data_IF_238582202202
#
_entry.id   IF_238582202202
#
_cell.length_a   1.000
_cell.length_b   1.000
_cell.length_c   1.000
_cell.angle_alpha   90.00
_cell.angle_beta   90.00
_cell.angle_gamma   90.00
#
_symmetry.space_group_name_H-M   'P 1'
#
loop_
_entity.id
_entity.type
_entity.pdbx_description
1 polymer ?
#
# COMPACT_ATOMS: atom_id res chain seq x y z
N UNK A 1 -53.35 2.72 -8.10
CA UNK A 1 -54.54 1.27 -8.78
C UNK A 1 -52.91 1.04 -9.57
N UNK A 2 -52.81 -0.62 -9.11
CA UNK A 2 -52.50 -1.21 -9.35
C UNK A 2 -51.05 -1.30 -8.88
N UNK A 3 -50.74 -2.12 -7.34
CA UNK A 3 -50.49 -3.44 -7.50
C UNK A 3 -49.56 -4.52 -8.33
N UNK A 4 -49.00 -5.02 -8.06
CA UNK A 4 -48.22 -6.39 -8.11
C UNK A 4 -47.05 -6.51 -7.39
N UNK A 5 -47.04 -7.76 -6.44
CA UNK A 5 -46.15 -8.97 -6.26
C UNK A 5 -45.00 -8.85 -6.49
N UNK A 6 -44.12 -9.06 -5.63
CA UNK A 6 -43.92 -10.49 -4.79
C UNK A 6 -43.71 -11.99 -4.97
N UNK A 7 -42.36 -12.14 -5.33
CA UNK A 7 -41.82 -13.65 -5.10
C UNK A 7 -40.54 -13.32 -6.17
N UNK A 8 -39.75 -14.39 -5.07
CA UNK A 8 -40.06 -15.43 -4.45
C UNK A 8 -38.22 -15.79 -3.39
N UNK A 9 -38.31 -16.23 -2.31
CA UNK A 9 -37.65 -17.00 -1.76
C UNK A 9 -36.87 -17.80 -2.44
N UNK A 10 -35.80 -18.15 -2.62
CA UNK A 10 -34.86 -19.32 -3.02
C UNK A 10 -33.99 -19.74 -1.78
N UNK A 11 -34.28 -20.31 -0.84
CA UNK A 11 -33.49 -20.92 0.13
C UNK A 11 -32.74 -22.28 -0.34
N UNK A 12 -31.28 -21.97 -0.48
CA UNK A 12 -30.09 -23.36 -1.15
C UNK A 12 -30.19 -23.74 0.18
N UNK A 13 -30.50 -25.30 0.08
CA UNK A 13 -30.30 -25.97 0.79
C UNK A 13 -28.66 -26.93 1.13
N UNK A 14 -28.43 -26.63 2.17
CA UNK A 14 -26.73 -27.42 2.23
C UNK A 14 -26.31 -28.88 1.96
N UNK A 15 -25.54 -29.45 1.26
CA UNK A 15 -25.55 -31.16 1.59
C UNK A 15 -24.72 -31.36 2.63
N UNK A 16 -25.10 -32.97 3.10
CA UNK A 16 -24.23 -32.93 4.32
C UNK A 16 -23.05 -33.11 4.45
N UNK A 17 -22.08 -32.90 5.63
CA UNK A 17 -21.26 -33.16 6.04
C UNK A 17 -20.19 -34.26 5.91
N UNK A 18 -19.37 -34.73 5.15
CA UNK A 18 -18.58 -36.35 4.85
C UNK A 18 -17.45 -36.40 6.04
N UNK A 19 -17.98 -37.10 7.20
CA UNK A 19 -17.02 -38.21 8.77
C UNK A 19 -15.95 -37.94 7.53
N UNK A 20 -14.74 -37.63 7.60
CA UNK A 20 -13.82 -38.52 6.88
C UNK A 20 -13.25 -38.92 8.22
N UNK A 21 -13.28 -40.08 8.74
CA UNK A 21 -12.45 -41.10 9.50
C UNK A 21 -10.96 -40.78 9.63
N UNK A 22 -9.64 -40.66 10.10
CA UNK A 22 -8.18 -40.42 10.54
C UNK A 22 -8.44 -42.00 10.88
N UNK A 23 -6.95 -42.75 10.26
CA UNK A 23 -6.27 -43.45 10.96
C UNK A 23 -5.79 -43.09 12.02
N UNK A 24 -5.41 -43.97 13.28
CA UNK A 24 -4.67 -43.76 14.12
C UNK A 24 -3.49 -44.15 13.73
N UNK A 25 -2.24 -43.52 13.52
CA UNK A 25 -0.33 -44.23 13.35
C UNK A 25 0.13 -43.09 14.51
N UNK A 26 0.27 -44.00 15.84
CA UNK A 26 0.97 -43.20 16.44
C UNK A 26 2.87 -43.68 16.18
N UNK A 27 3.25 -42.79 15.38
CA UNK A 27 4.82 -43.07 14.91
C UNK A 27 5.61 -41.69 15.49
N UNK A 28 6.19 -41.87 16.64
CA UNK A 28 6.88 -41.04 17.56
C UNK A 28 7.81 -40.97 16.88
N UNK A 29 7.97 -39.81 15.68
CA UNK A 29 9.25 -39.19 15.18
C UNK A 29 9.91 -38.59 15.41
N UNK A 30 11.08 -38.50 16.52
CA UNK A 30 11.85 -37.92 17.13
C UNK A 30 11.83 -36.75 16.61
N UNK A 31 11.13 -35.51 16.37
CA UNK A 31 11.45 -33.93 15.52
C UNK A 31 12.94 -34.01 15.81
N UNK A 32 14.47 -33.94 14.77
CA UNK A 32 15.29 -33.33 15.05
C UNK A 32 15.02 -31.64 15.69
N UNK A 33 15.94 -30.74 16.02
CA UNK A 33 16.12 -30.05 17.01
C UNK A 33 15.55 -28.78 15.22
N UNK A 34 14.76 -28.29 15.18
CA UNK A 34 14.39 -27.30 14.17
C UNK A 34 15.69 -26.09 14.33
N UNK A 35 16.14 -26.09 13.41
CA UNK A 35 17.40 -25.37 13.85
C UNK A 35 17.05 -23.54 13.95
N UNK A 36 17.43 -22.97 15.16
CA UNK A 36 17.02 -21.78 15.66
C UNK A 36 16.96 -20.50 14.62
N UNK A 37 15.02 -20.76 15.00
CA UNK A 37 14.86 -19.24 14.22
C UNK A 37 15.43 -18.11 14.51
N UNK A 38 16.57 -17.33 13.45
CA UNK A 38 16.83 -16.17 13.70
C UNK A 38 16.14 -15.56 13.76
N UNK A 39 15.59 -14.77 15.26
CA UNK A 39 14.46 -13.79 15.26
C UNK A 39 15.44 -12.13 15.10
N UNK A 40 14.97 -12.23 13.75
CA UNK A 40 14.95 -10.69 13.21
C UNK A 40 14.74 -9.55 14.30
N UNK A 41 15.91 -8.75 14.46
CA UNK A 41 14.97 -7.50 15.66
C UNK A 41 13.92 -7.02 14.97
N UNK A 42 12.40 -7.11 15.25
CA UNK A 42 11.69 -6.16 15.06
C UNK A 42 11.71 -4.60 15.01
N UNK A 43 12.48 -3.83 13.79
CA UNK A 43 12.66 -2.63 13.99
C UNK A 43 10.99 -2.23 13.83
N UNK A 44 10.42 -1.06 15.07
CA UNK A 44 9.46 -0.74 15.11
C UNK A 44 9.21 0.47 13.54
N UNK A 45 8.03 -0.05 12.79
CA UNK A 45 8.03 0.73 11.54
C UNK A 45 7.37 2.22 11.84
N UNK A 46 8.25 2.85 11.69
CA UNK A 46 7.56 4.50 11.90
C UNK A 46 7.95 5.07 10.45
N UNK A 47 6.48 6.01 10.23
CA UNK A 47 6.30 6.75 9.36
C UNK A 47 7.67 7.92 9.14
N UNK A 48 8.04 7.69 7.96
CA UNK A 48 9.36 8.80 8.32
C UNK A 48 8.37 10.78 8.53
N UNK A 49 8.65 11.27 8.87
CA UNK A 49 8.96 12.80 9.46
C UNK A 49 8.96 13.58 7.95
N UNK A 50 9.94 13.35 7.61
CA UNK A 50 10.39 13.79 6.21
C UNK A 50 10.72 13.18 4.87
N UNK A 51 10.77 13.53 4.07
CA UNK A 51 11.27 13.44 2.67
C UNK A 51 11.63 14.07 1.15
N UNK A 52 13.28 13.69 1.16
CA UNK A 52 13.31 14.32 -0.09
C UNK A 52 13.60 13.67 -1.51
N UNK A 53 12.41 14.64 -2.11
CA UNK A 53 11.92 14.25 -3.37
C UNK A 53 13.22 14.85 -4.51
N UNK A 54 13.74 14.98 -4.99
CA UNK A 54 14.76 15.69 -5.78
C UNK A 54 15.31 17.32 -5.11
N UNK A 55 14.61 18.11 -5.46
CA UNK A 55 14.81 19.63 -4.62
C UNK A 55 13.92 19.86 -3.64
N UNK A 56 13.04 18.91 -3.40
CA UNK A 56 11.57 18.56 -2.67
C UNK A 56 11.88 18.47 -1.28
N UNK A 57 11.38 19.37 -0.24
CA UNK A 57 11.71 18.89 0.98
C UNK A 57 10.35 18.21 1.71
N UNK A 58 9.61 17.58 1.53
CA UNK A 58 8.25 16.95 2.11
C UNK A 58 8.40 16.75 3.88
N UNK A 59 6.97 17.51 3.97
CA UNK A 59 6.79 16.90 5.28
C UNK A 59 5.48 15.63 5.28
N UNK A 60 5.85 14.54 6.11
CA UNK A 60 4.81 13.71 6.16
C UNK A 60 4.12 13.83 7.49
N UNK A 61 2.47 13.66 7.46
CA UNK A 61 1.38 14.32 7.92
C UNK A 61 0.72 12.94 7.91
N UNK A 62 0.05 12.55 9.26
CA UNK A 62 -1.00 11.67 9.22
C UNK A 62 -2.15 12.68 10.22
N UNK A 63 -3.21 13.09 9.23
CA UNK A 63 -4.10 14.11 9.51
C UNK A 63 -5.66 13.09 8.78
N UNK A 64 -6.68 13.29 9.54
CA UNK A 64 -7.74 12.57 9.11
C UNK A 64 -8.49 14.36 8.54
N UNK A 65 -8.64 15.19 9.09
CA UNK A 65 -9.22 16.50 9.08
C UNK A 65 -8.64 17.37 7.55
N UNK A 66 -7.40 16.93 7.61
CA UNK A 66 -6.69 17.11 5.91
C UNK A 66 -7.02 16.64 4.84
N UNK A 67 -7.59 15.05 5.13
CA UNK A 67 -7.70 14.31 3.96
C UNK A 67 -9.79 14.65 3.76
N UNK A 68 -10.20 14.69 4.99
CA UNK A 68 -11.53 14.52 4.91
C UNK A 68 -11.86 16.11 3.88
N UNK A 69 -11.07 17.65 4.49
CA UNK A 69 -11.02 18.47 3.34
C UNK A 69 -10.63 18.22 1.73
N UNK A 70 -10.05 17.39 1.50
CA UNK A 70 -9.14 17.38 0.17
C UNK A 70 -9.90 15.99 -0.52
N UNK A 71 -10.91 15.31 0.30
CA UNK A 71 -11.95 13.92 -0.45
C UNK A 71 -13.44 15.05 -0.81
N UNK A 72 -13.18 15.81 -0.28
CA UNK A 72 -14.58 16.62 -0.01
C UNK A 72 -14.26 17.93 -1.86
N UNK A 73 -13.39 18.08 -1.71
CA UNK A 73 -12.67 18.87 -3.08
C UNK A 73 -12.70 18.50 -3.84
N UNK A 74 -11.85 16.91 -3.86
CA UNK A 74 -12.05 16.26 -5.03
C UNK A 74 -12.86 15.08 -5.34
N UNK A 75 -14.42 15.42 -4.74
CA UNK A 75 -15.57 14.24 -4.74
C UNK A 75 -15.20 12.78 -5.06
N UNK A 76 -14.31 12.67 -3.77
CA UNK A 76 -14.30 11.06 -3.58
C UNK A 76 -13.04 11.11 -2.56
N UNK A 77 -13.24 9.78 -2.03
CA UNK A 77 -12.66 9.24 -0.77
C UNK A 77 -10.88 8.91 -0.66
N UNK A 78 -10.10 9.67 -0.16
CA UNK A 78 -8.61 9.62 -0.27
C UNK A 78 -7.98 9.02 0.94
N UNK A 79 -7.15 8.05 0.80
CA UNK A 79 -6.05 7.61 1.28
C UNK A 79 -4.98 8.24 1.75
N UNK A 80 -4.91 9.32 0.63
CA UNK A 80 -3.72 9.96 1.26
C UNK A 80 -3.82 10.91 0.06
N UNK A 81 -2.61 12.42 -0.10
CA UNK A 81 -2.28 12.82 -0.87
C UNK A 81 -1.06 13.70 -1.26
N UNK A 82 -0.57 14.28 -2.05
CA UNK A 82 0.82 15.21 -1.81
C UNK A 82 0.43 16.14 -2.51
N UNK A 83 0.96 17.11 -1.72
CA UNK A 83 0.81 18.74 -2.61
C UNK A 83 2.07 19.36 -2.30
N UNK A 84 2.92 18.91 -3.30
CA UNK A 84 4.25 20.19 -4.04
C UNK A 84 4.32 21.47 -3.67
N UNK A 85 3.03 22.15 -3.61
CA UNK A 85 2.90 23.77 -3.21
C UNK A 85 3.45 23.82 -1.71
N UNK A 86 2.75 23.15 -1.19
CA UNK A 86 2.88 23.17 0.58
C UNK A 86 4.18 22.10 0.68
N UNK A 87 4.65 21.52 -0.12
CA UNK A 87 5.69 20.67 0.24
C UNK A 87 5.40 19.28 1.15
N UNK A 88 4.15 18.86 1.41
CA UNK A 88 3.51 17.99 2.44
C UNK A 88 2.95 16.48 1.46
N UNK A 89 2.95 15.66 2.17
CA UNK A 89 2.36 14.46 1.54
C UNK A 89 1.36 14.49 3.24
N UNK A 90 0.21 13.68 2.72
CA UNK A 90 -0.61 13.62 4.23
C UNK A 90 -1.21 12.27 3.66
N UNK A 91 -1.35 11.46 4.61
CA UNK A 91 -1.74 9.78 4.96
C UNK A 91 -2.95 10.34 5.67
N UNK A 92 -4.19 8.92 5.78
CA UNK A 92 -5.30 8.97 6.24
C UNK A 92 -4.78 8.09 7.87
N UNK A 93 -4.98 8.09 9.01
CA UNK A 93 -4.85 7.50 10.04
C UNK A 93 -5.87 6.17 10.02
N UNK A 94 -5.15 5.35 10.80
CA UNK A 94 -6.08 4.02 11.46
C UNK A 94 -5.63 2.75 9.51
N UNK A 95 -4.62 3.05 8.86
CA UNK A 95 -4.44 2.16 8.01
C UNK A 95 -3.72 1.25 8.63
N UNK A 96 -3.88 -0.34 8.06
CA UNK A 96 -2.70 -1.43 7.91
C UNK A 96 -1.67 -0.76 7.45
N UNK A 97 -0.51 -1.52 8.23
CA UNK A 97 1.00 -0.85 8.11
C UNK A 97 1.45 -1.05 6.32
N UNK A 98 0.92 -2.15 5.99
CA UNK A 98 1.37 -2.25 4.94
C UNK A 98 0.70 -1.51 3.64
N UNK A 99 -0.76 -1.04 4.07
CA UNK A 99 -1.76 0.18 3.16
C UNK A 99 -0.91 1.04 2.94
N UNK A 100 -0.62 1.24 4.99
CA UNK A 100 -0.10 2.93 4.93
C UNK A 100 1.01 3.04 3.75
N UNK A 101 1.90 2.22 4.13
CA UNK A 101 3.29 1.94 3.55
C UNK A 101 3.10 1.86 1.98
N UNK A 102 2.25 1.38 1.20
CA UNK A 102 2.04 1.14 -0.12
C UNK A 102 1.50 2.63 -0.48
N UNK A 103 0.28 3.35 0.35
CA UNK A 103 0.05 4.94 0.33
C UNK A 103 0.75 5.64 0.14
N UNK A 104 1.63 5.46 1.12
CA UNK A 104 2.73 6.61 1.55
C UNK A 104 4.29 6.20 0.07
N UNK A 105 4.07 5.13 -0.50
CA UNK A 105 5.04 5.16 -2.10
C UNK A 105 3.86 5.76 -3.29
N UNK A 106 2.99 5.30 -3.10
CA UNK A 106 1.70 5.67 -4.24
C UNK A 106 2.09 7.55 -4.32
N UNK A 107 2.06 7.86 -3.34
CA UNK A 107 1.86 9.51 -3.16
C UNK A 107 3.61 10.28 -3.10
N UNK A 108 4.51 9.02 -3.05
CA UNK A 108 5.85 10.03 -3.32
C UNK A 108 6.04 9.20 -4.88
N UNK A 109 5.48 8.44 -5.91
CA UNK A 109 5.21 8.22 -7.04
C UNK A 109 4.46 9.08 -7.59
N UNK A 110 3.88 9.96 -7.45
CA UNK A 110 3.22 11.65 -7.46
C UNK A 110 4.10 12.26 -7.92
N UNK A 111 4.91 12.62 -6.61
CA UNK A 111 6.12 13.68 -6.40
C UNK A 111 7.20 13.42 -7.57
N UNK A 112 7.60 12.34 -7.81
CA UNK A 112 8.53 11.80 -9.04
C UNK A 112 8.70 12.51 -9.89
N UNK A 113 7.26 11.62 -10.46
CA UNK A 113 6.53 12.22 -11.72
C UNK A 113 6.71 13.63 -12.19
N UNK A 114 6.05 14.39 -11.04
CA UNK A 114 6.45 15.71 -11.11
C UNK A 114 7.97 16.33 -11.18
N UNK A 115 8.60 15.90 -10.49
CA UNK A 115 10.09 16.50 -10.19
C UNK A 115 10.79 16.26 -11.53
N UNK A 116 10.37 15.31 -12.08
CA UNK A 116 10.91 14.77 -13.99
C UNK A 116 10.41 15.09 -14.79
N UNK A 117 9.40 16.73 -14.33
CA UNK A 117 9.19 17.43 -15.29
C UNK A 117 8.33 17.02 -16.73
N UNK A 118 8.07 15.67 -16.53
CA UNK A 118 6.73 15.18 -17.53
C UNK A 118 5.40 16.01 -17.19
N UNK A 119 5.34 15.96 -18.59
CA UNK A 119 3.54 16.77 -18.56
C UNK A 119 2.99 15.86 -18.79
N UNK A 120 1.78 15.27 -17.74
CA UNK A 120 0.87 14.27 -17.64
C UNK A 120 -0.27 14.86 -19.15
N UNK A 121 -0.21 15.39 -19.75
CA UNK A 121 -1.05 15.70 -20.81
C UNK A 121 -0.48 15.67 -22.22
N UNK A 122 1.12 15.42 -22.11
CA UNK A 122 1.48 14.80 -23.53
C UNK A 122 1.77 13.32 -23.54
N UNK A 123 0.46 12.51 -22.65
CA UNK A 123 0.43 11.07 -22.79
C UNK A 123 -0.46 10.93 -23.64
N UNK A 124 -1.64 11.88 -23.54
CA UNK A 124 -2.79 11.70 -23.73
C UNK A 124 -2.90 11.19 -25.68
N UNK A 125 -2.11 11.24 -26.17
CA UNK A 125 -1.36 11.07 -27.81
C UNK A 125 -0.81 10.11 -28.08
N UNK A 126 -0.02 9.42 -27.24
CA UNK A 126 1.03 8.43 -27.49
C UNK A 126 0.50 7.09 -26.91
N UNK A 127 0.79 6.08 -28.19
CA UNK A 127 0.61 4.58 -27.77
C UNK A 127 0.92 4.46 -26.80
N UNK A 128 0.43 2.73 -25.96
CA UNK A 128 0.19 2.48 -24.78
C UNK A 128 2.11 1.90 -24.18
N UNK A 129 2.84 1.50 -25.17
CA UNK A 129 4.28 1.46 -25.27
C UNK A 129 4.73 2.24 -25.40
N UNK A 130 4.57 3.39 -25.59
CA UNK A 130 5.31 4.83 -25.71
C UNK A 130 5.24 5.40 -24.10
N UNK A 131 4.21 5.21 -23.61
CA UNK A 131 3.96 5.83 -22.26
C UNK A 131 4.34 5.10 -21.36
N UNK A 132 4.55 3.79 -21.53
CA UNK A 132 4.98 3.02 -20.36
C UNK A 132 6.78 3.58 -20.41
N UNK A 133 7.21 2.97 -21.37
CA UNK A 133 9.02 3.27 -21.61
C UNK A 133 9.01 4.92 -21.17
N UNK A 134 8.24 6.07 -21.20
CA UNK A 134 8.33 7.64 -21.33
C UNK A 134 8.60 7.62 -19.63
N UNK A 135 7.60 6.70 -19.15
CA UNK A 135 6.62 6.62 -17.98
C UNK A 135 8.48 6.34 -17.08
N UNK A 136 8.66 4.98 -17.22
CA UNK A 136 9.74 4.52 -16.64
C UNK A 136 11.09 5.51 -16.64
N UNK A 137 11.26 5.83 -17.91
CA UNK A 137 12.46 6.86 -18.33
C UNK A 137 12.62 7.75 -17.30
N UNK A 138 11.25 8.68 -17.11
CA UNK A 138 11.11 9.72 -16.14
C UNK A 138 11.01 9.38 -15.05
N UNK A 139 10.93 8.37 -14.06
CA UNK A 139 10.93 8.01 -13.27
C UNK A 139 12.01 7.64 -12.04
N UNK A 140 12.58 6.66 -13.40
CA UNK A 140 14.05 5.51 -12.87
C UNK A 140 14.93 6.90 -12.17
N UNK A 141 15.34 8.14 -12.53
CA UNK A 141 16.22 8.85 -11.93
C UNK A 141 15.94 9.69 -10.70
N UNK A 142 14.49 10.07 -10.49
CA UNK A 142 14.23 10.52 -9.45
C UNK A 142 13.68 9.12 -8.29
N UNK A 143 13.37 8.52 -8.40
CA UNK A 143 13.09 7.18 -7.58
C UNK A 143 14.48 6.76 -7.50
N UNK A 144 15.56 6.39 -7.96
CA UNK A 144 16.74 6.40 -7.71
C UNK A 144 17.45 7.30 -6.70
N UNK A 145 17.05 8.50 -6.84
CA UNK A 145 17.57 9.48 -6.00
C UNK A 145 16.66 9.34 -4.34
N UNK A 146 15.19 9.30 -4.52
CA UNK A 146 14.65 9.19 -3.35
C UNK A 146 14.97 7.66 -2.29
N UNK A 147 15.33 6.83 -3.33
CA UNK A 147 16.25 5.43 -2.18
C UNK A 147 17.63 6.25 -1.53
N UNK A 148 18.00 6.17 -2.16
CA UNK A 148 19.35 6.95 -1.73
C UNK A 148 19.35 8.10 -0.51
N UNK A 149 18.52 9.35 -0.72
CA UNK A 149 19.12 9.83 0.22
C UNK A 149 17.60 9.78 1.25
N UNK A 150 17.08 9.36 1.34
CA UNK A 150 15.80 8.66 2.43
C UNK A 150 15.95 7.13 3.10
N UNK A 151 17.22 6.77 3.68
CA UNK A 151 17.33 5.48 4.20
C UNK A 151 16.24 5.36 5.28
N UNK A 152 16.08 6.29 6.12
CA UNK A 152 14.35 5.91 7.17
C UNK A 152 13.25 5.56 5.95
N UNK A 153 13.27 5.76 4.75
CA UNK A 153 12.30 5.74 4.03
C UNK A 153 11.93 4.11 3.72
N UNK A 154 13.42 3.76 3.52
CA UNK A 154 13.68 2.70 3.26
C UNK A 154 13.57 1.69 3.67
N UNK A 155 14.22 1.89 5.23
CA UNK A 155 13.84 1.14 6.44
C UNK A 155 12.00 0.51 6.75
N UNK A 156 11.19 2.06 6.54
CA UNK A 156 10.03 1.96 6.73
C UNK A 156 9.13 1.09 5.56
N UNK A 157 9.56 1.43 4.68
CA UNK A 157 9.20 0.55 3.07
C UNK A 157 9.51 -1.03 3.29
N UNK A 158 10.81 -1.13 3.69
CA UNK A 158 11.08 -3.11 3.87
C UNK A 158 10.78 -3.57 5.21
N UNK A 159 10.35 -2.81 5.56
CA UNK A 159 10.00 -3.02 7.29
C UNK A 159 9.25 -4.63 7.45
N UNK A 160 9.61 -5.40 8.21
CA UNK A 160 8.48 -6.91 7.90
C UNK A 160 7.46 -6.51 8.96
N UNK A 161 6.27 -6.85 8.44
CA UNK A 161 4.84 -6.71 8.87
C UNK A 161 4.96 -7.40 10.39
N UNK A 162 4.54 -6.56 11.21
CA UNK A 162 3.84 -7.63 12.45
C UNK A 162 3.10 -8.76 12.85
N UNK A 163 2.96 -9.30 12.02
CA UNK A 163 2.29 -10.70 11.61
C UNK A 163 2.92 -11.27 10.92
N UNK A 164 3.99 -11.46 9.50
CA UNK A 164 5.23 -12.02 9.34
C UNK A 164 6.02 -12.92 10.21
N UNK A 165 5.96 -12.61 11.82
CA UNK A 165 6.94 -12.81 12.80
C UNK A 165 6.32 -14.18 13.35
N UNK A 166 5.03 -14.56 13.38
CA UNK A 166 4.22 -15.55 14.16
C UNK A 166 3.95 -16.93 13.69
N UNK A 167 4.78 -17.72 13.25
CA UNK A 167 4.25 -18.93 12.81
C UNK A 167 5.66 -19.87 13.56
#
# INVERSE_FOLDING_TARGET
MSDCRDSERRTHQAPPSRDNQLPADSGLLMAAPVPGRLVMPTVPRRVPDRVRVGHLHLQVLIDQGAIDAASEERDGPLSGYSDAEQQRIVLAPGAGPDFEAETLLHELLHMCLRVSGRDPNEDAKAEVDDIEESTVNSMSGPLLAILRDNPDLVAYLTATPPWAGGG
#
